data_IF_154709428440
#
_entry.id   IF_154709428440
#
_cell.length_a   1.000
_cell.length_b   1.000
_cell.length_c   1.000
_cell.angle_alpha   90.00
_cell.angle_beta   90.00
_cell.angle_gamma   90.00
#
_symmetry.space_group_name_H-M   'P 1'
#
loop_
_entity.id
_entity.type
_entity.pdbx_description
1 polymer ?
#
# COMPACT_ATOMS: atom_id res chain seq x y z
N UNK A 1 -29.51 -16.76 -3.92
CA UNK A 1 -31.22 -17.79 -4.98
C UNK A 1 -30.74 -19.12 -4.85
N UNK A 2 -31.21 -20.01 -5.31
CA UNK A 2 -31.62 -21.65 -5.16
C UNK A 2 -31.03 -21.55 -6.93
N UNK A 3 -30.35 -20.76 -7.65
CA UNK A 3 -29.87 -21.07 -8.87
C UNK A 3 -28.09 -21.72 -8.36
N UNK A 4 -28.27 -22.60 -8.65
CA UNK A 4 -27.00 -23.55 -8.28
C UNK A 4 -25.62 -22.87 -9.58
N UNK A 5 -26.66 -22.61 -11.28
CA UNK A 5 -25.67 -22.36 -12.08
C UNK A 5 -25.33 -20.57 -12.23
N UNK A 6 -25.45 -20.22 -11.33
CA UNK A 6 -25.37 -18.66 -11.05
C UNK A 6 -23.87 -18.54 -10.62
N UNK A 7 -23.05 -18.12 -11.75
CA UNK A 7 -21.55 -18.12 -12.04
C UNK A 7 -21.16 -16.44 -11.64
N UNK A 8 -22.28 -15.53 -11.76
CA UNK A 8 -21.90 -13.95 -11.19
C UNK A 8 -23.21 -13.49 -10.80
N UNK A 9 -22.93 -12.15 -9.55
CA UNK A 9 -23.89 -12.25 -8.51
C UNK A 9 -23.06 -10.25 -8.84
N UNK A 10 -24.18 -9.55 -8.98
CA UNK A 10 -24.05 -8.50 -9.24
C UNK A 10 -24.85 -7.84 -8.19
N UNK A 11 -24.88 -7.44 -6.57
CA UNK A 11 -26.07 -6.62 -5.77
C UNK A 11 -25.73 -5.59 -4.86
N UNK A 12 -24.54 -5.02 -5.32
CA UNK A 12 -24.33 -3.77 -4.47
C UNK A 12 -24.90 -2.27 -4.84
N UNK A 13 -24.64 -1.23 -4.20
CA UNK A 13 -25.52 -0.10 -3.92
C UNK A 13 -27.06 -0.59 -3.52
N UNK A 14 -27.42 -1.19 -2.76
CA UNK A 14 -28.38 -1.65 -2.19
C UNK A 14 -28.53 -1.54 -0.83
N UNK A 15 -29.54 -1.75 -0.05
CA UNK A 15 -30.04 -1.65 1.55
C UNK A 15 -30.20 -3.16 1.95
N UNK A 16 -29.16 -4.39 1.39
CA UNK A 16 -28.93 -5.14 2.10
C UNK A 16 -28.49 -5.56 2.91
N UNK A 17 -29.05 -6.17 4.78
CA UNK A 17 -28.48 -6.29 5.60
C UNK A 17 -27.98 -7.65 6.02
N UNK A 18 -28.62 -8.58 5.09
CA UNK A 18 -27.74 -10.10 4.79
C UNK A 18 -27.87 -10.38 3.38
N UNK A 19 -27.27 -11.18 3.27
CA UNK A 19 -26.74 -12.01 1.84
C UNK A 19 -26.55 -13.61 1.93
N UNK A 20 -27.75 -14.37 1.11
CA UNK A 20 -27.11 -15.69 1.64
C UNK A 20 -26.83 -16.26 -0.07
N UNK A 21 -25.71 -16.65 -0.17
CA UNK A 21 -25.01 -17.34 -1.19
C UNK A 21 -24.77 -18.69 -1.47
N UNK A 22 -25.26 -19.43 -0.14
CA UNK A 22 -24.99 -20.64 -0.01
C UNK A 22 -25.39 -21.49 -0.92
N UNK A 23 -26.28 -21.05 -1.88
CA UNK A 23 -26.81 -22.41 -2.70
C UNK A 23 -25.94 -21.90 -4.27
N UNK A 24 -25.63 -20.88 -4.29
CA UNK A 24 -24.76 -20.52 -5.38
C UNK A 24 -23.54 -20.87 -4.90
N UNK A 25 -22.75 -22.21 -4.90
CA UNK A 25 -21.75 -22.88 -4.97
C UNK A 25 -20.72 -22.61 -6.96
N UNK A 26 -21.39 -22.14 -7.74
CA UNK A 26 -20.59 -21.88 -8.54
C UNK A 26 -20.04 -20.61 -8.72
N UNK A 27 -20.49 -19.45 -8.01
CA UNK A 27 -20.01 -18.37 -7.95
C UNK A 27 -18.46 -17.94 -8.31
N UNK A 28 -18.17 -17.19 -9.44
CA UNK A 28 -17.07 -17.00 -9.81
C UNK A 28 -16.53 -15.61 -9.56
N UNK A 29 -17.80 -14.55 -9.53
CA UNK A 29 -17.70 -13.23 -9.40
C UNK A 29 -18.81 -12.75 -7.88
N UNK A 30 -18.31 -12.41 -6.81
CA UNK A 30 -19.63 -11.09 -6.26
C UNK A 30 -19.28 -10.28 -6.01
N UNK A 31 -20.45 -9.54 -6.18
CA UNK A 31 -20.17 -7.69 -5.92
C UNK A 31 -21.33 -7.64 -5.33
N UNK A 32 -21.55 -7.42 -3.91
CA UNK A 32 -21.83 -6.77 -2.64
C UNK A 32 -21.84 -5.88 -2.30
N UNK A 33 -20.77 -4.90 -2.82
CA UNK A 33 -20.37 -3.43 -2.27
C UNK A 33 -21.51 -3.01 -2.18
N UNK A 34 -21.42 -1.52 -1.27
CA UNK A 34 -22.42 -0.64 -0.65
C UNK A 34 -23.50 -0.79 -0.09
N UNK A 35 -23.80 -1.69 0.83
CA UNK A 35 -24.89 -2.48 1.63
C UNK A 35 -24.47 -2.41 3.24
N UNK A 36 -25.38 -3.04 3.66
CA UNK A 36 -25.36 -2.45 5.26
C UNK A 36 -25.41 -4.48 5.93
N UNK A 37 -23.90 -4.97 4.83
CA UNK A 37 -23.64 -6.62 5.82
C UNK A 37 -23.09 -6.29 7.07
N UNK A 38 -23.73 -6.63 7.89
CA UNK A 38 -22.71 -6.83 9.14
C UNK A 38 -22.03 -8.86 9.02
N UNK A 39 -22.40 -9.70 8.63
CA UNK A 39 -21.76 -10.80 7.98
C UNK A 39 -21.87 -10.87 6.48
N UNK A 40 -20.62 -11.74 6.09
CA UNK A 40 -20.78 -12.23 4.77
C UNK A 40 -20.08 -13.41 4.62
N UNK A 41 -21.10 -14.64 4.32
CA UNK A 41 -20.32 -16.46 4.59
C UNK A 41 -20.69 -16.52 2.52
N UNK A 42 -19.53 -16.85 2.70
CA UNK A 42 -18.97 -17.60 1.56
C UNK A 42 -18.41 -18.46 1.27
N UNK A 43 -18.70 -19.51 2.81
CA UNK A 43 -17.98 -20.44 2.46
C UNK A 43 -18.18 -21.99 1.51
N UNK A 44 -19.43 -21.74 0.91
CA UNK A 44 -20.11 -22.33 0.20
C UNK A 44 -19.46 -22.10 -0.95
N UNK A 45 -18.52 -20.82 -1.60
CA UNK A 45 -18.23 -20.32 -2.96
C UNK A 45 -17.03 -20.00 -3.27
N UNK A 46 -16.41 -21.82 -3.12
CA UNK A 46 -15.18 -22.19 -3.38
C UNK A 46 -14.65 -21.72 -4.78
N UNK A 47 -15.35 -21.26 -5.42
CA UNK A 47 -14.37 -21.00 -6.95
C UNK A 47 -14.89 -19.54 -7.16
N UNK A 48 -14.93 -18.80 -6.41
CA UNK A 48 -14.82 -17.34 -6.71
C UNK A 48 -13.27 -16.92 -6.76
N UNK A 49 -13.20 -15.68 -7.66
CA UNK A 49 -12.20 -15.50 -8.45
C UNK A 49 -12.01 -14.01 -8.54
N UNK A 50 -12.92 -13.18 -7.76
CA UNK A 50 -13.14 -12.13 -7.43
C UNK A 50 -14.03 -11.47 -6.65
N UNK A 51 -13.59 -11.10 -5.73
CA UNK A 51 -15.05 -10.64 -4.43
C UNK A 51 -14.64 -9.03 -4.30
N UNK A 52 -15.68 -8.36 -4.35
CA UNK A 52 -16.39 -6.63 -3.90
C UNK A 52 -17.11 -6.89 -3.06
N UNK A 53 -16.62 -6.54 -1.81
CA UNK A 53 -17.58 -6.81 -0.61
C UNK A 53 -17.28 -5.38 0.32
N UNK A 54 -16.77 -4.02 -0.66
CA UNK A 54 -16.44 -2.60 0.26
C UNK A 54 -17.52 -2.35 0.79
N UNK A 55 -17.55 -1.43 1.27
CA UNK A 55 -19.12 -0.44 1.82
C UNK A 55 -19.75 -0.96 2.61
N UNK A 56 -19.10 -1.94 3.39
CA UNK A 56 -20.19 -2.30 4.18
C UNK A 56 -20.19 -2.08 6.02
N UNK A 57 -20.15 -3.43 6.68
CA UNK A 57 -20.22 -3.62 8.12
C UNK A 57 -19.34 -4.16 8.52
N UNK A 58 -18.54 -5.13 7.86
CA UNK A 58 -18.18 -6.28 8.08
C UNK A 58 -17.22 -6.25 9.49
N UNK A 59 -17.11 -7.07 10.39
CA UNK A 59 -16.11 -7.01 11.60
C UNK A 59 -15.48 -7.96 11.26
N UNK A 60 -15.56 -9.19 10.47
CA UNK A 60 -14.81 -10.07 10.11
C UNK A 60 -15.22 -10.57 8.63
N UNK A 61 -14.22 -11.03 7.91
CA UNK A 61 -13.97 -11.95 6.43
C UNK A 61 -13.35 -13.05 6.83
N UNK A 62 -14.06 -14.20 6.46
CA UNK A 62 -12.98 -15.46 5.90
C UNK A 62 -13.11 -15.90 4.97
N UNK A 63 -12.00 -15.32 4.19
CA UNK A 63 -11.59 -16.35 2.90
C UNK A 63 -10.53 -17.00 2.62
N UNK A 64 -10.56 -18.75 3.39
CA UNK A 64 -9.51 -19.09 4.06
C UNK A 64 -9.66 -20.29 2.96
N UNK A 65 -10.88 -19.95 2.66
CA UNK A 65 -11.41 -21.44 1.43
C UNK A 65 -11.40 -21.01 0.43
N UNK A 66 -11.64 -19.96 -0.57
CA UNK A 66 -11.66 -19.14 -1.03
C UNK A 66 -10.31 -19.32 -2.27
N UNK A 67 -9.19 -20.13 -2.10
CA UNK A 67 -8.10 -20.31 -2.60
C UNK A 67 -8.00 -19.51 -3.85
N UNK A 68 -9.21 -19.69 -4.94
CA UNK A 68 -8.83 -19.35 -6.07
C UNK A 68 -9.13 -17.63 -6.39
N UNK A 69 -9.56 -16.86 -5.19
CA UNK A 69 -9.61 -15.73 -5.26
C UNK A 69 -7.72 -14.82 -5.82
N UNK A 70 -8.25 -13.79 -6.99
CA UNK A 70 -7.06 -13.21 -8.12
C UNK A 70 -7.41 -11.77 -7.04
N UNK A 71 -8.21 -11.68 -6.96
CA UNK A 71 -8.46 -9.79 -6.91
C UNK A 71 -9.99 -10.18 -5.21
N UNK A 72 -9.09 -9.16 -4.76
CA UNK A 72 -10.06 -9.11 -3.00
C UNK A 72 -10.36 -7.53 -3.12
N UNK A 73 -11.59 -6.74 -3.42
CA UNK A 73 -12.24 -5.46 -2.32
C UNK A 73 -13.12 -5.72 -1.09
N UNK A 74 -12.40 -5.26 -0.30
CA UNK A 74 -12.93 -5.06 1.10
C UNK A 74 -13.40 -3.83 1.78
N UNK A 75 -12.78 -2.87 1.37
CA UNK A 75 -12.71 -1.87 1.98
C UNK A 75 -13.71 -0.65 2.30
N UNK A 76 -13.66 -0.04 3.55
CA UNK A 76 -15.06 0.55 4.07
C UNK A 76 -15.71 -0.13 5.15
N UNK A 77 -14.86 -0.97 5.44
CA UNK A 77 -15.97 -1.98 6.55
C UNK A 77 -15.25 -1.69 8.16
N UNK A 78 -15.19 -3.02 9.09
CA UNK A 78 -14.98 -2.55 10.44
C UNK A 78 -13.69 -3.97 10.76
N UNK A 79 -13.39 -4.41 9.41
CA UNK A 79 -12.25 -5.59 9.93
C UNK A 79 -11.40 -5.11 10.89
N UNK A 80 -10.78 -6.14 11.54
CA UNK A 80 -9.73 -5.69 12.94
C UNK A 80 -8.65 -6.70 12.37
N UNK A 81 -9.12 -7.47 11.59
CA UNK A 81 -7.94 -8.60 11.11
C UNK A 81 -8.41 -9.20 9.67
N UNK A 82 -7.19 -9.42 8.79
CA UNK A 82 -7.87 -10.12 7.64
C UNK A 82 -6.62 -11.13 7.37
N UNK A 83 -6.81 -11.92 6.91
CA UNK A 83 -6.10 -13.13 7.12
C UNK A 83 -6.29 -13.97 5.88
N UNK A 84 -4.96 -13.59 4.77
CA UNK A 84 -5.14 -13.97 2.83
C UNK A 84 -3.97 -14.70 2.97
N UNK A 85 -3.83 -15.65 3.72
CA UNK A 85 -2.17 -16.91 3.85
C UNK A 85 -2.70 -18.03 3.33
N UNK A 86 -3.99 -17.83 2.68
CA UNK A 86 -4.08 -19.26 1.65
C UNK A 86 -4.57 -18.71 0.01
N UNK A 87 -4.24 -17.80 0.09
CA UNK A 87 -5.23 -16.78 -1.55
C UNK A 87 -3.85 -16.56 -2.24
N UNK A 88 -3.00 -17.69 -2.26
CA UNK A 88 -1.92 -17.21 -2.90
C UNK A 88 -1.89 -17.19 -4.36
N UNK A 89 -2.55 -17.22 -5.16
CA UNK A 89 -2.99 -16.72 -6.38
C UNK A 89 -3.57 -15.45 -6.69
N UNK A 90 -3.46 -14.59 -5.16
CA UNK A 90 -4.14 -13.26 -5.21
C UNK A 90 -2.96 -12.12 -5.85
N UNK A 91 -3.80 -11.66 -6.96
CA UNK A 91 -2.78 -10.75 -7.74
C UNK A 91 -3.27 -9.04 -7.14
N UNK A 92 -3.90 -8.72 -6.90
CA UNK A 92 -5.00 -7.35 -6.38
C UNK A 92 -5.22 -7.65 -4.80
N UNK A 93 -4.95 -7.01 -3.77
CA UNK A 93 -5.68 -6.53 -2.79
C UNK A 93 -6.48 -5.11 -2.39
N UNK A 94 -7.26 -4.96 -2.14
CA UNK A 94 -7.81 -3.91 -1.30
C UNK A 94 -8.40 -3.59 -0.21
N UNK A 95 -7.96 -3.67 0.69
CA UNK A 95 -8.55 -3.47 1.96
C UNK A 95 -8.38 -2.33 3.23
N UNK A 96 -8.39 -1.20 2.30
CA UNK A 96 -8.32 0.70 2.78
C UNK A 96 -9.84 0.50 3.49
N UNK A 97 -9.47 1.77 4.86
CA UNK A 97 -10.30 2.19 5.55
C UNK A 97 -11.21 0.99 6.12
N UNK A 98 -10.70 0.43 7.16
CA UNK A 98 -10.70 -1.00 8.39
C UNK A 98 -9.73 -0.80 9.50
N UNK A 99 -9.84 -1.15 10.17
CA UNK A 99 -9.16 -1.11 11.97
C UNK A 99 -8.14 -2.42 11.82
N UNK A 100 -7.42 -2.47 10.72
CA UNK A 100 -6.18 -3.37 10.86
C UNK A 100 -5.26 -3.28 11.12
N UNK A 101 -4.32 -4.04 12.36
CA UNK A 101 -3.85 -3.16 12.94
C UNK A 101 -2.08 -3.92 12.79
N UNK A 102 -2.32 -4.69 11.39
CA UNK A 102 -1.09 -5.57 11.34
C UNK A 102 -1.57 -6.35 9.61
N UNK A 103 -0.40 -6.71 8.49
CA UNK A 103 -1.17 -7.01 7.50
C UNK A 103 0.58 -7.58 7.05
N UNK A 104 -0.04 -9.35 6.51
CA UNK A 104 1.04 -9.84 6.27
C UNK A 104 0.49 -10.35 4.90
N UNK A 105 0.72 -10.41 3.74
CA UNK A 105 0.91 -10.91 2.55
C UNK A 105 1.75 -11.66 1.97
N UNK A 106 2.71 -11.72 2.89
CA UNK A 106 3.96 -12.89 2.68
C UNK A 106 3.81 -13.98 1.69
N UNK A 107 2.64 -14.85 1.72
CA UNK A 107 2.35 -16.05 0.71
C UNK A 107 1.29 -15.44 -0.45
N UNK A 108 1.62 -14.57 -0.13
CA UNK A 108 0.76 -13.76 -2.12
C UNK A 108 1.57 -13.42 -2.90
N UNK A 109 2.33 -14.33 -3.25
CA UNK A 109 3.77 -13.88 -4.25
C UNK A 109 2.93 -13.05 -5.78
N UNK A 110 2.01 -13.69 -6.41
CA UNK A 110 1.96 -12.86 -7.17
C UNK A 110 1.19 -11.84 -6.99
N UNK A 111 0.98 -11.18 -6.03
CA UNK A 111 0.63 -9.60 -5.49
C UNK A 111 1.17 -8.87 -6.78
N UNK A 112 0.50 -7.92 -7.25
CA UNK A 112 1.08 -7.13 -8.16
C UNK A 112 0.68 -5.57 -7.66
N UNK A 113 -0.54 -5.35 -7.27
CA UNK A 113 -1.25 -4.31 -6.37
C UNK A 113 -1.78 -4.66 -5.16
N UNK A 114 -1.43 -3.04 -3.78
CA UNK A 114 -1.63 -3.33 -2.84
C UNK A 114 -1.99 -1.98 -2.57
N UNK A 115 -3.22 -1.66 -1.35
CA UNK A 115 -4.24 -0.46 -1.16
C UNK A 115 -4.30 -1.45 0.33
N UNK A 116 -3.51 -0.64 1.07
CA UNK A 116 -4.09 -0.91 2.68
C UNK A 116 -4.69 0.49 3.78
N UNK A 117 -4.61 1.42 2.47
CA UNK A 117 -4.46 2.55 3.41
C UNK A 117 -5.68 2.98 4.22
N UNK A 118 -5.51 4.11 5.29
CA UNK A 118 -6.86 4.68 6.21
C UNK A 118 -6.94 3.23 7.00
N UNK A 119 -5.75 2.87 7.71
CA UNK A 119 -5.56 1.97 8.89
C UNK A 119 -5.15 2.13 9.63
N UNK A 120 -4.68 1.07 10.83
CA UNK A 120 -4.09 0.86 11.76
C UNK A 120 -2.55 0.20 12.02
N UNK A 121 -2.70 0.00 10.48
CA UNK A 121 -1.06 -0.83 10.27
C UNK A 121 0.23 -0.24 11.36
N UNK A 122 0.53 -1.36 12.58
CA UNK A 122 1.61 -0.66 12.92
C UNK A 122 2.99 -1.81 11.88
N UNK A 123 2.22 -2.99 11.63
CA UNK A 123 3.57 -3.41 10.33
C UNK A 123 3.26 -3.84 9.11
N UNK A 124 3.39 -4.11 8.38
CA UNK A 124 3.07 -4.17 6.82
C UNK A 124 4.04 -5.33 6.43
N UNK A 125 4.32 -6.72 5.95
CA UNK A 125 4.82 -7.47 5.48
C UNK A 125 4.78 -7.28 3.94
N UNK A 126 5.96 -7.21 3.18
CA UNK A 126 5.95 -7.21 2.01
C UNK A 126 7.05 -7.80 0.93
N UNK A 127 7.70 -8.27 1.71
CA UNK A 127 9.13 -8.75 1.45
C UNK A 127 9.04 -10.00 0.32
N UNK A 128 8.39 -10.46 0.75
CA UNK A 128 8.22 -11.76 -0.39
C UNK A 128 7.78 -11.74 -1.76
N UNK A 129 6.71 -10.31 -1.74
CA UNK A 129 6.07 -10.05 -2.81
C UNK A 129 6.51 -9.46 -4.14
N UNK A 130 7.59 -9.83 -4.71
CA UNK A 130 8.81 -9.50 -5.81
C UNK A 130 7.92 -9.05 -6.74
N UNK A 131 6.69 -9.43 -7.34
CA UNK A 131 5.95 -8.78 -8.03
C UNK A 131 5.13 -7.89 -8.20
N UNK A 132 5.51 -6.96 -6.35
CA UNK A 132 4.38 -5.66 -6.39
C UNK A 132 5.00 -4.29 -7.20
N UNK A 133 3.84 -3.86 -8.01
CA UNK A 133 4.08 -2.23 -8.86
C UNK A 133 4.24 -1.09 -8.06
N UNK A 134 2.39 -1.70 -7.35
CA UNK A 134 2.24 -0.77 -6.80
C UNK A 134 1.96 -0.82 -5.12
N UNK A 135 2.35 0.04 -4.38
CA UNK A 135 1.89 -0.44 -2.73
C UNK A 135 1.15 1.51 -1.98
N UNK A 136 0.13 1.25 -1.64
CA UNK A 136 -0.50 2.43 -1.20
C UNK A 136 -1.32 1.94 0.05
N UNK A 137 -0.16 2.45 1.15
CA UNK A 137 -0.31 2.05 2.58
C UNK A 137 -0.16 3.69 3.32
N UNK A 138 -0.52 5.02 2.77
CA UNK A 138 -0.92 6.28 3.36
C UNK A 138 -2.08 5.71 4.73
N UNK A 139 -1.69 6.71 5.55
CA UNK A 139 -2.70 6.81 6.89
C UNK A 139 -2.34 5.79 7.70
N UNK A 140 -1.52 5.54 8.46
CA UNK A 140 -1.42 4.71 8.74
C UNK A 140 -0.45 4.84 9.94
N UNK A 141 0.34 3.74 11.12
CA UNK A 141 0.84 3.53 12.30
C UNK A 141 2.48 3.44 11.94
N UNK A 142 2.49 3.02 10.75
CA UNK A 142 3.95 2.45 10.18
C UNK A 142 5.25 3.02 10.61
N UNK A 143 6.10 2.42 11.16
CA UNK A 143 7.43 3.01 11.94
C UNK A 143 8.63 2.70 11.31
N UNK A 144 8.59 1.17 10.73
CA UNK A 144 9.33 0.94 9.55
C UNK A 144 8.27 0.41 8.14
N UNK A 145 9.02 0.37 7.43
CA UNK A 145 8.43 -0.03 5.62
C UNK A 145 9.91 -0.61 4.96
N UNK A 146 9.85 -2.06 4.61
CA UNK A 146 11.06 -2.84 4.42
C UNK A 146 10.30 -3.27 2.62
N UNK A 147 11.04 -2.80 1.74
CA UNK A 147 10.14 -3.00 0.36
C UNK A 147 11.64 -3.16 -0.12
N UNK A 148 12.71 -3.54 0.21
CA UNK A 148 13.74 -3.80 -0.41
C UNK A 148 13.86 -4.81 -1.44
N UNK A 149 13.09 -5.83 -1.32
CA UNK A 149 12.95 -7.13 -2.63
C UNK A 149 11.87 -6.47 -3.58
N UNK A 150 11.26 -5.76 -3.48
CA UNK A 150 9.88 -5.10 -4.64
C UNK A 150 10.86 -4.20 -5.47
N UNK A 151 11.59 -4.61 -6.25
CA UNK A 151 12.16 -4.18 -7.32
C UNK A 151 11.56 -3.56 -8.05
N UNK A 152 10.04 -4.00 -8.63
CA UNK A 152 9.08 -3.83 -9.72
C UNK A 152 8.17 -2.52 -9.36
N UNK A 153 8.80 -2.05 -8.06
CA UNK A 153 7.68 -1.39 -7.80
C UNK A 153 8.09 0.00 -8.39
N UNK A 154 6.68 1.00 -8.95
CA UNK A 154 6.79 1.81 -9.41
C UNK A 154 5.45 2.82 -8.86
N UNK A 155 4.61 2.32 -8.02
CA UNK A 155 4.11 3.43 -7.45
C UNK A 155 4.09 2.86 -5.94
N UNK A 156 4.49 4.24 -5.14
CA UNK A 156 4.91 3.88 -3.82
C UNK A 156 3.86 4.99 -2.42
N UNK A 157 2.81 4.72 -2.13
CA UNK A 157 2.26 5.92 -1.42
C UNK A 157 2.63 5.50 0.02
N UNK A 158 3.26 6.16 0.94
CA UNK A 158 3.27 5.60 2.53
C UNK A 158 3.08 7.07 3.16
N UNK A 159 2.62 7.78 2.56
CA UNK A 159 2.51 9.24 3.55
C UNK A 159 1.75 8.79 5.02
N UNK A 160 1.41 9.92 5.45
CA UNK A 160 0.47 10.36 6.63
C UNK A 160 1.14 8.85 7.75
N UNK A 161 1.93 8.55 8.03
CA UNK A 161 2.71 7.22 8.96
C UNK A 161 3.57 7.99 9.72
N UNK A 162 4.65 7.20 10.60
CA UNK A 162 5.34 7.52 11.68
C UNK A 162 6.84 7.04 11.24
N UNK A 163 7.12 7.11 9.58
CA UNK A 163 8.80 6.12 9.49
C UNK A 163 9.82 7.36 10.25
N UNK A 164 10.85 6.62 10.17
CA UNK A 164 11.84 7.89 10.83
C UNK A 164 13.10 7.30 9.71
N UNK A 165 12.93 6.27 8.88
CA UNK A 165 13.91 6.04 7.30
C UNK A 165 12.81 5.80 6.82
N UNK A 166 13.62 5.66 5.45
CA UNK A 166 12.88 4.98 4.20
C UNK A 166 14.04 4.58 3.35
N UNK A 167 14.09 3.43 2.93
CA UNK A 167 15.00 3.05 2.38
C UNK A 167 14.48 2.52 0.69
N UNK A 168 14.64 3.40 -0.44
CA UNK A 168 14.27 3.23 -1.66
C UNK A 168 15.53 3.07 -2.56
N UNK A 169 16.69 2.41 -2.33
CA UNK A 169 17.80 2.71 -2.90
C UNK A 169 17.39 1.27 -4.33
N UNK A 170 16.73 0.18 -4.08
CA UNK A 170 16.55 -0.93 -5.16
C UNK A 170 15.38 -0.47 -5.62
N UNK A 171 14.83 0.35 -5.38
CA UNK A 171 13.61 0.53 -6.41
C UNK A 171 13.36 1.34 -7.32
N UNK A 172 14.97 0.87 -8.27
CA UNK A 172 14.59 1.74 -9.49
C UNK A 172 13.81 2.00 -10.17
N UNK A 173 12.60 1.24 -10.45
CA UNK A 173 11.71 1.96 -11.11
C UNK A 173 10.36 2.76 -10.64
N UNK A 174 11.14 3.09 -9.27
CA UNK A 174 9.80 4.06 -8.85
C UNK A 174 9.62 5.39 -9.64
N UNK A 175 8.03 5.42 -10.32
CA UNK A 175 7.82 6.86 -10.97
C UNK A 175 6.95 7.62 -9.76
N UNK A 176 6.55 7.10 -8.66
CA UNK A 176 5.77 8.01 -7.71
C UNK A 176 6.14 7.49 -6.77
N UNK A 177 6.68 8.15 -5.85
CA UNK A 177 6.91 8.09 -4.58
C UNK A 177 5.93 9.43 -3.41
N UNK A 178 4.96 9.19 -2.32
CA UNK A 178 4.49 9.87 -1.80
C UNK A 178 5.10 9.68 -0.44
N UNK A 179 5.87 10.21 0.21
CA UNK A 179 6.39 9.87 1.71
C UNK A 179 6.20 11.16 2.76
N UNK A 180 4.87 11.85 2.23
CA UNK A 180 4.41 12.74 2.71
C UNK A 180 4.13 12.86 4.21
N UNK A 181 4.09 13.45 5.28
CA UNK A 181 3.74 13.60 6.87
C UNK A 181 4.21 12.18 7.35
N UNK A 182 5.40 11.99 7.35
CA UNK A 182 6.36 11.49 8.20
C UNK A 182 7.66 12.17 9.03
N UNK A 183 8.53 11.03 10.00
CA UNK A 183 9.17 11.91 10.76
C UNK A 183 10.64 11.70 10.08
N UNK A 184 11.08 10.86 8.55
CA UNK A 184 12.37 11.04 8.36
C UNK A 184 13.32 12.40 8.24
N UNK A 185 14.28 12.24 8.50
CA UNK A 185 15.45 13.40 8.90
C UNK A 185 16.59 13.36 7.12
N UNK A 186 16.65 12.48 6.48
CA UNK A 186 17.02 12.50 5.09
C UNK A 186 16.08 11.60 4.83
N UNK A 187 16.27 12.09 2.99
CA UNK A 187 15.83 10.69 2.04
C UNK A 187 16.94 10.76 0.79
N UNK A 188 17.06 9.62 0.57
CA UNK A 188 17.61 9.21 -0.25
C UNK A 188 16.86 8.44 -1.98
N UNK A 189 17.38 9.42 -2.89
CA UNK A 189 16.71 9.11 -4.55
C UNK A 189 17.26 9.41 -5.47
N UNK A 190 18.52 8.95 -5.08
CA UNK A 190 19.58 9.30 -5.98
C UNK A 190 19.80 8.24 -6.94
N UNK A 191 19.03 6.69 -6.68
CA UNK A 191 18.83 5.93 -7.31
C UNK A 191 17.90 5.78 -8.06
N UNK A 192 16.68 6.41 -7.89
CA UNK A 192 15.36 6.82 -8.54
C UNK A 192 15.16 7.24 -9.61
N UNK A 193 15.81 7.49 -10.43
CA UNK A 193 15.87 8.55 -12.20
C UNK A 193 14.76 8.31 -12.90
N UNK A 194 14.13 7.20 -12.75
CA UNK A 194 12.84 7.33 -12.59
C UNK A 194 11.63 8.07 -12.12
N UNK A 195 11.43 8.93 -11.19
CA UNK A 195 11.01 9.03 -10.81
C UNK A 195 9.96 10.53 -11.82
N UNK A 196 8.72 10.30 -11.36
CA UNK A 196 8.41 12.12 -12.17
C UNK A 196 7.82 12.65 -11.25
N UNK A 197 7.07 12.41 -10.07
CA UNK A 197 6.35 12.50 -8.63
C UNK A 197 7.11 12.10 -7.54
N UNK A 198 7.47 13.34 -6.62
CA UNK A 198 8.11 13.01 -5.57
C UNK A 198 7.17 14.34 -4.21
N UNK A 199 6.86 13.60 -3.67
CA UNK A 199 5.65 14.25 -2.50
C UNK A 199 6.66 14.50 -1.09
N UNK A 200 6.85 15.23 -0.67
CA UNK A 200 7.67 15.24 0.83
C UNK A 200 7.50 16.44 1.83
N UNK A 201 5.74 16.65 1.24
CA UNK A 201 4.98 17.97 2.23
C UNK A 201 4.93 17.48 3.59
N UNK A 202 5.02 18.54 4.76
CA UNK A 202 4.95 18.28 6.22
C UNK A 202 5.74 17.63 7.04
N UNK A 203 6.70 17.54 6.59
CA UNK A 203 7.91 16.49 7.06
C UNK A 203 8.96 17.75 7.83
N UNK A 204 8.52 18.12 8.89
CA UNK A 204 9.15 19.04 9.47
C UNK A 204 10.31 18.66 9.97
N UNK A 205 10.94 17.36 10.07
CA UNK A 205 12.58 16.95 10.72
C UNK A 205 13.24 16.27 9.15
N UNK A 206 12.83 16.92 7.98
CA UNK A 206 13.58 16.29 6.88
C UNK A 206 14.28 17.81 6.59
N UNK A 207 15.92 17.83 6.49
CA UNK A 207 16.79 18.45 6.44
C UNK A 207 17.37 18.37 4.69
N UNK A 208 17.66 17.16 4.02
CA UNK A 208 18.01 16.89 3.18
C UNK A 208 17.37 15.65 2.42
N UNK A 209 17.80 15.79 0.94
CA UNK A 209 17.07 14.69 -0.03
C UNK A 209 18.13 14.58 -0.87
N UNK A 210 19.04 13.98 -0.95
CA UNK A 210 20.05 13.25 -1.71
C UNK A 210 19.30 12.73 -3.44
N UNK A 211 19.76 13.36 -4.31
CA UNK A 211 19.05 13.52 -6.03
C UNK A 211 20.32 12.87 -6.60
N UNK A 212 19.82 12.79 -7.84
CA UNK A 212 21.00 12.26 -9.21
C UNK A 212 21.64 13.60 -9.80
N UNK A 213 21.11 14.32 -9.75
CA UNK A 213 21.59 15.61 -10.58
C UNK A 213 20.48 16.81 -9.86
N UNK A 214 22.02 17.96 -9.30
CA UNK A 214 21.04 19.47 -9.69
C UNK A 214 21.15 20.40 -10.93
N UNK A 215 20.30 21.39 -11.03
CA UNK A 215 19.47 22.10 -10.42
C UNK A 215 18.31 20.89 -10.00
N UNK A 216 17.53 20.63 -8.95
CA UNK A 216 16.39 19.79 -8.55
C UNK A 216 15.24 20.61 -8.52
N UNK A 217 14.06 20.05 -8.80
CA UNK A 217 13.62 19.07 -9.95
C UNK A 217 14.18 19.40 -11.62
N UNK A 218 14.97 18.68 -12.10
CA UNK A 218 15.09 19.06 -13.56
C UNK A 218 14.39 19.58 -14.96
N UNK A 219 14.32 20.72 -14.87
CA UNK A 219 13.69 21.14 -15.81
C UNK A 219 11.97 21.01 -15.83
N UNK A 220 11.39 20.78 -14.35
CA UNK A 220 10.34 20.77 -13.95
C UNK A 220 9.85 19.40 -14.19
N UNK A 221 10.62 17.80 -14.95
CA UNK A 221 10.34 16.91 -14.92
C UNK A 221 9.82 16.32 -13.61
N UNK A 222 9.87 16.39 -12.22
CA UNK A 222 9.57 15.96 -11.08
C UNK A 222 8.85 16.80 -10.37
N UNK A 223 7.60 16.68 -10.58
CA UNK A 223 6.68 17.06 -9.57
C UNK A 223 6.71 17.02 -7.88
N UNK A 224 7.17 18.02 -7.19
CA UNK A 224 7.46 17.83 -6.44
C UNK A 224 6.75 19.23 -5.11
N UNK A 225 6.31 18.74 -4.71
CA UNK A 225 5.59 19.80 -3.63
C UNK A 225 6.42 19.50 -2.26
N UNK A 226 6.97 20.62 -1.48
CA UNK A 226 8.01 20.41 -0.64
C UNK A 226 7.86 20.93 0.66
N UNK A 227 8.56 20.48 1.86
CA UNK A 227 8.16 20.69 3.00
C UNK A 227 9.28 22.24 3.35
N UNK A 228 8.86 23.25 3.75
CA UNK A 228 9.90 24.55 4.28
C UNK A 228 11.09 23.70 4.04
N UNK A 229 12.86 24.48 4.10
CA UNK A 229 13.93 24.81 4.22
C UNK A 229 14.45 22.88 4.28
N UNK A 230 13.99 22.36 3.08
CA UNK A 230 14.78 21.30 2.32
C UNK A 230 15.88 21.34 1.64
N UNK A 231 16.67 20.82 1.59
CA UNK A 231 17.73 20.94 0.80
C UNK A 231 18.16 19.95 -0.06
N UNK A 232 18.37 20.07 -1.33
CA UNK A 232 19.06 18.97 -2.41
C UNK A 232 19.95 18.75 -2.43
N UNK A 233 20.76 17.53 -2.65
CA UNK A 233 22.39 17.41 -2.84
C UNK A 233 22.94 16.52 -3.93
N UNK A 234 23.55 16.10 -4.18
CA UNK A 234 24.18 14.89 -5.15
C UNK A 234 25.01 14.31 -4.35
N UNK A 235 25.58 15.10 -3.22
CA UNK A 235 26.92 14.41 -2.09
C UNK A 235 26.14 13.25 -1.47
N UNK A 236 25.26 11.98 -1.60
CA UNK A 236 24.57 10.82 -0.84
C UNK A 236 25.64 10.34 0.55
N UNK A 237 26.35 10.58 0.33
CA UNK A 237 27.50 10.33 1.11
C UNK A 237 27.42 10.38 2.62
N UNK A 238 27.37 9.69 3.45
CA UNK A 238 27.53 10.39 5.28
C UNK A 238 28.79 10.71 5.76
N UNK A 239 29.42 11.99 4.53
CA UNK A 239 30.80 12.58 5.01
C UNK A 239 29.66 13.61 6.17
N UNK A 240 29.88 13.21 7.58
CA UNK A 240 29.65 13.74 9.20
C UNK A 240 30.63 14.93 8.70
N UNK A 241 30.61 15.90 8.02
CA UNK A 241 31.62 17.18 8.19
C UNK A 241 31.68 17.59 9.92
N UNK A 242 32.46 16.76 10.25
CA UNK A 242 32.43 17.07 12.14
C UNK A 242 33.34 18.76 12.22
N UNK A 243 32.06 19.79 12.37
CA UNK A 243 32.66 20.70 12.63
C UNK A 243 33.57 20.96 13.96
N UNK A 244 34.62 21.48 13.99
CA UNK A 244 35.35 22.37 12.83
C UNK A 244 35.97 21.80 11.64
N UNK A 245 35.53 21.63 10.57
CA UNK A 245 36.17 20.95 9.36
C UNK A 245 37.81 22.00 9.21
N UNK A 246 38.62 22.13 8.76
CA UNK A 246 40.12 23.04 9.04
C UNK A 246 39.52 23.56 7.18
N UNK A 247 38.26 23.09 6.24
CA UNK A 247 37.80 24.26 5.33
C UNK A 247 36.95 25.07 5.92
N UNK A 248 36.62 25.38 6.98
CA UNK A 248 35.60 26.48 7.35
C UNK A 248 36.38 27.54 8.42
N UNK A 249 37.75 27.70 8.68
CA UNK A 249 38.35 28.36 9.22
C UNK A 249 39.07 29.39 8.68
N UNK A 250 38.74 29.23 7.25
CA UNK A 250 39.10 31.13 6.57
C UNK A 250 38.44 31.67 6.04
N UNK A 251 36.77 32.29 6.33
CA UNK A 251 35.65 32.70 5.89
C UNK A 251 36.10 34.23 6.40
#
# INVERSE_FOLDING_TARGET
>A
SNNAALTELYCESNNLTSLDVSNNTALTSLDCGDNQLTSLDITKNTALTNLECSGNQLIALDVSINTELTNLECSGNQLTSLDVSNNTELTGLVCSSNQLTSLDVSNNTELTGLVCSSNQLTSLVVSNNTALTSVKCQENKLTALDISNNTALTTLYCSSNQLTSLDVSNNTALIELNCSSNQLTSLDVSNNIALLRLDIEEMPTLHKVCVWFIPFPPDGKVFSEGSPNVYFSTDCGYNVVNIPDINFLNA
#
